data_IF_269158867734
#
_entry.id   IF_269158867734
#
_cell.length_a   1.000
_cell.length_b   1.000
_cell.length_c   1.000
_cell.angle_alpha   90.00
_cell.angle_beta   90.00
_cell.angle_gamma   90.00
#
_symmetry.space_group_name_H-M   'P 1'
#
loop_
_entity.id
_entity.type
_entity.pdbx_description
1 polymer ?
#
# COMPACT_ATOMS: atom_id res chain seq x y z
N UNK A 1 12.27 -9.12 23.87
CA UNK A 1 13.24 -9.32 22.92
C UNK A 1 13.17 -9.98 22.28
N UNK A 2 11.84 -9.97 21.08
CA UNK A 2 12.02 -10.84 19.93
C UNK A 2 13.20 -11.57 19.40
N UNK A 3 13.61 -12.71 19.40
CA UNK A 3 14.67 -13.24 18.56
C UNK A 3 15.00 -12.95 17.28
N UNK A 4 16.24 -13.20 17.14
CA UNK A 4 16.87 -12.91 15.83
C UNK A 4 15.62 -13.13 14.75
N UNK A 5 14.46 -13.20 14.15
CA UNK A 5 13.52 -13.32 12.94
C UNK A 5 14.57 -13.94 11.82
N UNK A 6 14.46 -14.71 11.08
CA UNK A 6 15.31 -15.63 9.84
C UNK A 6 14.50 -15.24 9.08
N UNK A 7 14.49 -14.92 7.83
CA UNK A 7 13.36 -15.06 6.34
C UNK A 7 13.81 -16.29 6.05
N UNK A 8 12.65 -17.25 6.04
CA UNK A 8 12.88 -18.42 5.28
C UNK A 8 12.60 -18.10 3.54
N UNK A 9 13.50 -19.06 3.34
CA UNK A 9 13.31 -19.22 1.33
C UNK A 9 11.63 -19.78 1.15
N UNK A 10 11.18 -19.19 0.39
CA UNK A 10 9.57 -19.37 0.60
C UNK A 10 9.98 -19.40 -1.66
N UNK A 11 8.74 -20.85 -1.88
CA UNK A 11 9.02 -21.43 -3.26
C UNK A 11 7.46 -21.51 -3.12
N UNK A 12 6.75 -21.27 -4.79
CA UNK A 12 5.70 -21.47 -5.58
C UNK A 12 5.30 -23.26 -5.44
N UNK A 13 4.45 -24.03 -5.43
CA UNK A 13 4.24 -25.49 -5.41
C UNK A 13 2.90 -25.73 -5.69
N UNK A 14 2.93 -26.56 -6.34
CA UNK A 14 1.47 -27.24 -6.87
C UNK A 14 1.14 -28.47 -6.45
N UNK A 15 0.77 -28.83 -5.30
CA UNK A 15 0.26 -29.90 -4.81
C UNK A 15 -0.46 -30.97 -5.35
N UNK A 16 -0.49 -32.02 -5.37
CA UNK A 16 -1.82 -32.62 -6.66
C UNK A 16 -2.83 -32.87 -5.52
N UNK A 17 -3.72 -32.25 -6.83
CA UNK A 17 -5.55 -32.49 -5.83
C UNK A 17 -6.06 -31.74 -5.70
N UNK A 18 -5.43 -30.60 -5.61
CA UNK A 18 -5.98 -29.49 -5.02
C UNK A 18 -6.38 -28.19 -5.91
N UNK A 19 -7.85 -27.65 -5.65
CA UNK A 19 -8.62 -26.51 -6.62
C UNK A 19 -7.17 -25.85 -7.48
N UNK A 20 -6.96 -25.15 -9.03
CA UNK A 20 -6.16 -24.47 -9.88
C UNK A 20 -6.60 -23.46 -9.22
N UNK A 21 -7.76 -22.82 -8.69
CA UNK A 21 -7.79 -21.67 -7.94
C UNK A 21 -7.30 -20.75 -6.69
N UNK A 22 -6.10 -21.53 -6.34
CA UNK A 22 -5.61 -21.39 -4.94
C UNK A 22 -4.09 -21.38 -5.37
N UNK A 23 -2.99 -20.32 -5.12
CA UNK A 23 -1.84 -20.30 -4.71
C UNK A 23 -1.14 -20.84 -3.46
N UNK A 24 -0.66 -21.90 -4.12
CA UNK A 24 0.65 -22.94 -2.54
C UNK A 24 1.80 -22.00 -2.40
N UNK A 25 2.36 -21.49 -1.33
CA UNK A 25 3.62 -21.26 -0.91
C UNK A 25 4.51 -22.15 -0.02
N UNK A 26 5.95 -22.97 0.03
CA UNK A 26 6.23 -23.83 0.88
C UNK A 26 7.22 -23.18 1.57
N UNK A 27 7.30 -22.81 2.45
CA UNK A 27 8.14 -22.38 3.16
C UNK A 27 9.35 -23.26 4.06
N UNK A 28 10.55 -23.51 3.26
CA UNK A 28 11.39 -24.24 3.81
C UNK A 28 12.51 -24.08 5.37
N UNK A 29 12.18 -25.00 6.31
CA UNK A 29 12.53 -24.38 7.58
C UNK A 29 14.28 -24.88 7.64
N UNK A 30 14.82 -23.84 8.56
CA UNK A 30 16.25 -24.24 8.26
C UNK A 30 16.90 -25.35 9.21
N UNK A 31 16.24 -26.42 10.22
CA UNK A 31 16.38 -26.94 11.25
C UNK A 31 14.80 -27.68 10.88
N UNK A 32 14.66 -29.17 10.51
CA UNK A 32 13.47 -29.93 11.04
C UNK A 32 12.70 -29.98 12.54
N UNK A 33 11.46 -29.24 12.79
CA UNK A 33 10.62 -29.64 13.74
C UNK A 33 10.58 -30.81 13.86
N UNK A 34 11.00 -31.53 15.31
CA UNK A 34 10.86 -32.67 15.96
C UNK A 34 9.59 -32.58 16.41
N UNK A 35 9.07 -33.82 16.32
CA UNK A 35 7.47 -34.50 16.74
C UNK A 35 7.58 -33.71 18.26
N UNK A 36 6.12 -33.09 18.40
CA UNK A 36 5.73 -32.02 19.55
C UNK A 36 6.73 -30.94 19.83
N UNK A 37 7.47 -30.53 19.15
CA UNK A 37 7.88 -29.33 19.45
C UNK A 37 6.74 -28.24 18.47
N UNK A 38 7.18 -26.91 19.04
CA UNK A 38 6.23 -25.90 18.66
C UNK A 38 7.25 -25.01 17.88
N UNK A 39 6.84 -23.93 17.00
CA UNK A 39 7.56 -23.51 16.09
C UNK A 39 6.10 -21.92 15.94
N UNK A 40 6.95 -20.97 16.06
CA UNK A 40 6.14 -19.43 15.66
C UNK A 40 6.52 -19.06 14.31
N UNK A 41 5.69 -18.65 13.79
CA UNK A 41 6.00 -18.07 12.31
C UNK A 41 4.90 -16.94 12.18
N UNK A 42 5.42 -15.64 11.68
CA UNK A 42 5.36 -14.54 10.97
C UNK A 42 5.05 -14.71 9.54
N UNK A 43 3.89 -14.76 9.53
CA UNK A 43 3.88 -14.50 7.75
C UNK A 43 3.39 -13.18 7.45
N UNK A 44 3.79 -12.26 6.36
CA UNK A 44 3.48 -11.30 6.11
C UNK A 44 2.98 -11.19 4.51
N UNK A 45 2.01 -10.65 4.14
CA UNK A 45 1.74 -11.17 2.33
C UNK A 45 1.19 -9.54 2.60
N UNK A 46 1.05 -9.28 0.87
CA UNK A 46 0.66 -7.51 0.93
C UNK A 46 -0.06 -7.71 -0.88
N UNK A 47 -1.40 -7.66 -0.31
CA UNK A 47 -1.86 -7.57 -2.22
C UNK A 47 -1.94 -5.75 -2.47
N UNK A 48 -2.30 -5.84 -3.26
CA UNK A 48 -2.17 -4.40 -4.03
C UNK A 48 -3.91 -4.44 -4.91
N UNK A 49 -4.43 -3.67 -5.02
CA UNK A 49 -5.72 -3.59 -5.52
C UNK A 49 -6.91 -4.20 -5.15
N UNK A 50 -6.61 -4.57 -3.54
CA UNK A 50 -7.71 -5.76 -2.55
C UNK A 50 -8.87 -4.63 -2.14
N UNK A 51 -8.73 -3.39 -2.26
CA UNK A 51 -9.44 -1.74 -1.58
C UNK A 51 -10.30 -1.39 -2.73
N UNK A 52 -11.59 -1.30 -3.05
CA UNK A 52 -12.13 -0.59 -4.59
C UNK A 52 -13.16 0.61 -3.53
N UNK A 53 -13.32 1.53 -4.12
CA UNK A 53 -14.05 2.47 -3.99
C UNK A 53 -15.38 1.98 -4.18
N UNK A 54 -16.32 2.18 -3.12
CA UNK A 54 -17.54 2.20 -3.35
C UNK A 54 -18.34 3.46 -2.14
N UNK A 55 -19.50 4.53 -2.77
CA UNK A 55 -19.62 4.54 -4.38
C UNK A 55 -17.97 4.96 -5.56
N UNK A 56 -18.20 4.53 -6.67
CA UNK A 56 -17.31 4.60 -7.43
C UNK A 56 -16.98 6.15 -7.60
N UNK A 57 -18.13 6.87 -7.48
CA UNK A 57 -17.97 8.59 -7.80
C UNK A 57 -18.31 9.20 -6.93
N UNK A 58 -17.90 10.22 -6.60
CA UNK A 58 -18.01 10.82 -5.37
C UNK A 58 -17.87 12.38 -5.79
N UNK A 59 -18.75 13.09 -5.31
CA UNK A 59 -18.14 14.78 -5.29
C UNK A 59 -17.29 15.34 -4.29
N UNK A 60 -16.88 16.58 -5.55
CA UNK A 60 -15.45 17.02 -4.56
C UNK A 60 -15.80 17.14 -2.96
N UNK A 61 -16.33 17.47 -2.65
CA UNK A 61 -17.00 17.37 -0.99
C UNK A 61 -17.16 16.24 -0.03
N UNK A 62 -17.53 15.20 -0.73
CA UNK A 62 -17.88 14.01 -0.50
C UNK A 62 -16.78 13.12 0.53
N UNK A 63 -16.61 12.56 1.65
CA UNK A 63 -15.60 11.48 1.85
C UNK A 63 -15.43 10.47 0.84
N UNK A 64 -13.95 9.77 0.83
CA UNK A 64 -14.61 8.18 0.12
C UNK A 64 -14.49 7.14 1.16
N UNK A 65 -15.23 6.49 0.74
CA UNK A 65 -15.98 5.39 1.49
C UNK A 65 -15.22 4.00 0.08
N UNK A 66 -14.66 3.03 0.82
CA UNK A 66 -14.06 1.95 0.25
C UNK A 66 -14.51 0.62 0.65
N UNK A 67 -14.19 -0.34 0.43
CA UNK A 67 -15.03 -1.72 -0.05
C UNK A 67 -13.40 -2.43 -0.10
N UNK A 68 -13.68 -3.60 1.71
CA UNK A 68 -12.41 -4.84 0.98
C UNK A 68 -13.43 -6.32 1.59
N UNK A 69 -13.18 -6.92 0.91
CA UNK A 69 -13.92 -7.95 0.25
C UNK A 69 -12.56 -9.15 0.54
N UNK A 70 -13.01 -10.01 1.84
CA UNK A 70 -11.86 -11.04 1.84
C UNK A 70 -13.14 -12.68 2.60
N UNK A 71 -11.82 -13.60 3.31
CA UNK A 71 -12.42 -14.59 3.96
C UNK A 71 -12.00 -13.91 5.90
N UNK A 72 -13.27 -14.36 6.66
CA UNK A 72 -13.03 -14.00 8.23
C UNK A 72 -12.50 -15.26 8.57
N UNK A 73 -12.08 -16.35 7.77
CA UNK A 73 -11.64 -17.55 7.92
C UNK A 73 -10.02 -17.81 7.67
N UNK A 74 -8.99 -18.14 8.00
CA UNK A 74 -7.37 -18.27 7.44
C UNK A 74 -8.15 -19.44 6.18
N UNK A 75 -7.53 -19.38 5.12
CA UNK A 75 -7.42 -20.65 4.14
C UNK A 75 -5.81 -20.85 4.53
N UNK A 76 -6.06 -22.17 5.12
CA UNK A 76 -5.04 -23.30 5.72
C UNK A 76 -5.22 -24.28 5.24
N UNK A 77 -4.41 -25.30 4.43
CA UNK A 77 -4.08 -27.11 4.13
C UNK A 77 -4.41 -27.28 5.38
N UNK A 78 -3.88 -26.86 6.62
CA UNK A 78 -3.88 -27.58 8.03
C UNK A 78 -4.76 -27.42 8.79
N UNK A 79 -5.24 -28.02 9.21
CA UNK A 79 -6.18 -27.85 10.65
C UNK A 79 -5.87 -27.13 11.55
N UNK A 80 -6.67 -25.87 11.82
CA UNK A 80 -6.03 -25.01 12.61
C UNK A 80 -7.46 -24.90 14.14
N UNK A 81 -6.60 -24.94 14.86
CA UNK A 81 -7.45 -25.21 16.43
C UNK A 81 -7.95 -23.88 16.69
N UNK A 82 -7.49 -22.87 16.85
CA UNK A 82 -8.27 -21.86 17.17
C UNK A 82 -7.52 -20.66 16.48
N UNK A 83 -8.22 -19.73 15.51
CA UNK A 83 -7.77 -18.61 14.84
C UNK A 83 -8.85 -17.08 15.65
N UNK A 84 -8.68 -16.23 15.39
CA UNK A 84 -8.83 -14.89 15.71
C UNK A 84 -8.15 -13.86 14.38
N UNK A 85 -9.22 -13.36 13.87
CA UNK A 85 -8.63 -11.89 12.71
C UNK A 85 -8.98 -10.80 13.20
N UNK A 86 -8.11 -9.82 13.05
CA UNK A 86 -8.35 -8.44 13.54
C UNK A 86 -7.77 -7.06 12.40
N UNK A 87 -8.63 -6.93 12.06
CA UNK A 87 -8.67 -5.93 10.74
C UNK A 87 -8.01 -4.36 11.41
N UNK A 88 -7.54 -3.86 11.58
CA UNK A 88 -7.35 -2.53 11.54
C UNK A 88 -7.33 -1.32 10.25
N UNK A 89 -8.67 -0.54 11.18
CA UNK A 89 -8.88 0.61 9.98
C UNK A 89 -8.11 1.78 9.55
N UNK A 90 -8.44 2.41 8.87
CA UNK A 90 -7.57 4.34 9.14
C UNK A 90 -7.97 5.09 9.81
N UNK A 91 -9.44 4.85 10.03
CA UNK A 91 -10.28 5.42 10.77
C UNK A 91 -11.37 4.85 11.82
N UNK A 92 -12.09 5.14 12.58
CA UNK A 92 -12.83 5.03 13.45
C UNK A 92 -14.25 4.54 12.61
N UNK A 93 -14.55 5.04 11.78
CA UNK A 93 -15.85 5.02 10.58
C UNK A 93 -16.37 3.98 9.90
N UNK A 94 -17.41 3.33 10.14
CA UNK A 94 -17.22 1.89 9.61
C UNK A 94 -18.79 2.37 9.37
N UNK A 95 -18.98 2.11 7.74
CA UNK A 95 -20.61 2.12 7.13
C UNK A 95 -21.27 0.65 7.92
N UNK A 96 -21.02 -0.54 7.49
CA UNK A 96 -21.21 -1.72 7.32
C UNK A 96 -20.13 -2.80 7.03
N UNK A 97 -20.34 -3.59 7.93
CA UNK A 97 -19.70 -5.07 7.98
C UNK A 97 -20.40 -6.38 8.10
N UNK A 98 -19.80 -7.09 7.27
CA UNK A 98 -20.45 -8.91 7.78
C UNK A 98 -19.99 -9.04 9.42
N UNK A 99 -21.47 -9.57 9.54
CA UNK A 99 -21.65 -9.95 11.37
C UNK A 99 -22.21 -11.29 11.37
N UNK A 100 -20.65 -12.20 12.29
CA UNK A 100 -20.58 -13.50 12.28
C UNK A 100 -20.74 -13.49 14.21
N UNK A 101 -21.19 -14.72 14.33
CA UNK A 101 -20.62 -14.69 15.67
C UNK A 101 -19.30 -14.69 16.23
N UNK A 102 -19.21 -13.57 17.42
CA UNK A 102 -17.84 -13.41 17.83
C UNK A 102 -17.40 -12.15 17.14
N UNK A 103 -18.23 -11.22 16.50
CA UNK A 103 -17.50 -10.01 15.47
C UNK A 103 -17.82 -9.24 16.81
N UNK A 104 -16.27 -8.08 16.91
CA UNK A 104 -16.57 -6.82 18.00
C UNK A 104 -15.90 -6.05 17.45
N UNK A 105 -16.61 -4.65 16.90
CA UNK A 105 -16.01 -3.44 16.35
C UNK A 105 -15.37 -2.78 18.52
N UNK A 106 -14.20 -2.33 18.05
CA UNK A 106 -13.74 -1.78 19.28
C UNK A 106 -12.40 -0.64 18.68
N UNK A 107 -13.11 0.67 18.72
CA UNK A 107 -12.35 2.27 18.13
C UNK A 107 -12.27 1.63 16.72
N UNK A 108 -10.86 1.58 16.23
CA UNK A 108 -10.53 1.86 14.72
C UNK A 108 -10.24 -0.12 14.59
N UNK A 109 -10.61 -0.87 15.40
CA UNK A 109 -10.07 -2.82 15.16
C UNK A 109 -11.61 -3.46 15.34
N UNK A 110 -11.53 -4.07 13.98
CA UNK A 110 -12.56 -5.05 14.13
C UNK A 110 -12.21 -6.53 13.59
N UNK A 111 -13.02 -7.07 14.99
CA UNK A 111 -11.96 -8.89 15.42
C UNK A 111 -13.36 -9.72 14.59
N UNK A 112 -13.09 -10.80 14.38
CA UNK A 112 -13.28 -11.72 14.03
C UNK A 112 -13.19 -12.99 14.75
N UNK A 113 -14.12 -14.06 15.27
CA UNK A 113 -13.81 -14.99 16.44
C UNK A 113 -13.52 -14.57 17.91
N UNK A 114 -12.92 -15.54 18.62
CA UNK A 114 -12.24 -16.51 18.36
C UNK A 114 -13.41 -17.83 17.64
N UNK A 115 -12.41 -18.25 16.52
CA UNK A 115 -12.70 -19.45 15.61
C UNK A 115 -12.23 -20.68 16.67
N UNK A 116 -12.74 -21.96 16.78
CA UNK A 116 -12.27 -23.04 17.51
C UNK A 116 -12.37 -24.56 16.19
N UNK A 117 -11.42 -25.14 16.40
CA UNK A 117 -11.66 -26.18 15.39
C UNK A 117 -11.69 -26.56 13.97
N UNK A 118 -11.18 -25.61 13.40
CA UNK A 118 -11.50 -25.18 11.87
C UNK A 118 -10.68 -26.24 10.94
N UNK A 119 -11.58 -26.93 9.78
CA UNK A 119 -11.07 -27.96 8.89
C UNK A 119 -10.58 -27.35 7.82
N UNK A 120 -9.65 -27.82 7.55
CA UNK A 120 -8.76 -27.34 6.23
C UNK A 120 -9.45 -26.56 4.97
N UNK A 121 -9.10 -25.62 4.90
CA UNK A 121 -9.51 -24.83 3.51
C UNK A 121 -11.04 -24.46 4.05
N UNK A 122 -11.11 -24.19 5.10
CA UNK A 122 -12.12 -23.32 5.87
C UNK A 122 -12.64 -21.80 4.86
N UNK A 123 -13.39 -20.90 4.81
CA UNK A 123 -13.50 -20.09 4.04
C UNK A 123 -15.43 -19.56 4.27
N UNK A 124 -15.10 -17.68 4.65
CA UNK A 124 -16.30 -17.61 5.49
C UNK A 124 -16.45 -16.30 5.10
N UNK A 125 -17.14 -15.79 3.76
CA UNK A 125 -16.62 -14.71 2.71
C UNK A 125 -17.06 -13.11 3.46
N UNK A 126 -16.30 -12.33 4.12
CA UNK A 126 -16.70 -10.97 4.80
C UNK A 126 -16.69 -9.75 3.42
N UNK A 127 -17.53 -9.23 4.12
CA UNK A 127 -17.32 -7.34 3.41
C UNK A 127 -17.02 -6.30 4.27
N UNK A 128 -16.04 -5.49 4.39
CA UNK A 128 -16.01 -4.07 5.55
C UNK A 128 -16.28 -3.10 4.24
N UNK A 129 -16.88 -2.08 4.82
CA UNK A 129 -17.05 -0.76 4.00
C UNK A 129 -17.10 0.04 5.10
N UNK A 130 -16.09 1.44 4.89
CA UNK A 130 -15.38 2.06 5.73
C UNK A 130 -14.95 3.16 5.01
N UNK A 131 -15.10 4.21 5.89
CA UNK A 131 -14.15 5.11 5.07
C UNK A 131 -12.73 5.60 5.25
N UNK A 132 -11.90 5.90 4.24
CA UNK A 132 -10.73 5.62 3.58
C UNK A 132 -10.91 6.65 2.69
N UNK A 133 -9.78 7.74 3.46
CA UNK A 133 -9.73 10.11 2.78
C UNK A 133 -7.84 9.17 2.49
N UNK A 134 -7.21 8.32 2.31
CA UNK A 134 -5.79 8.54 2.38
C UNK A 134 -5.42 8.13 0.83
N UNK A 135 -4.05 9.10 0.65
CA UNK A 135 -3.94 9.10 -1.04
C UNK A 135 -3.97 7.49 -1.97
N UNK A 136 -4.78 7.47 -3.14
CA UNK A 136 -4.84 6.05 -3.55
C UNK A 136 -3.58 6.42 -4.99
N UNK A 137 -2.42 6.48 -4.52
CA UNK A 137 -1.55 6.94 -5.42
C UNK A 137 -1.33 5.42 -6.78
N UNK A 138 -1.91 5.62 -7.40
CA UNK A 138 -0.99 4.18 -8.53
C UNK A 138 -0.17 4.65 -9.44
N UNK A 139 0.76 4.13 -9.40
CA UNK A 139 1.39 4.31 -10.13
C UNK A 139 1.14 3.43 -11.54
N UNK A 140 1.16 3.88 -12.77
CA UNK A 140 0.75 2.89 -13.60
C UNK A 140 1.92 2.55 -14.59
N UNK A 141 3.17 3.61 -15.02
CA UNK A 141 4.59 3.24 -15.48
C UNK A 141 5.72 4.28 -14.64
N UNK A 142 6.50 3.46 -14.04
CA UNK A 142 7.79 3.63 -13.73
C UNK A 142 8.92 3.66 -14.95
N UNK A 143 9.43 4.40 -15.15
CA UNK A 143 10.71 3.88 -15.91
C UNK A 143 11.98 4.58 -15.07
N UNK A 144 12.90 4.55 -14.60
CA UNK A 144 14.27 4.26 -14.02
C UNK A 144 15.16 3.63 -15.19
N UNK A 145 15.76 5.18 -14.97
CA UNK A 145 17.00 5.39 -16.06
C UNK A 145 18.74 5.56 -15.20
N UNK A 146 19.27 4.65 -15.43
CA UNK A 146 20.31 4.93 -14.60
C UNK A 146 21.60 5.22 -15.01
N UNK A 147 22.13 6.08 -15.22
CA UNK A 147 23.59 6.57 -16.08
C UNK A 147 24.95 6.47 -14.69
N UNK A 148 25.69 5.45 -15.12
CA UNK A 148 27.10 5.36 -14.17
C UNK A 148 28.29 6.45 -15.26
N UNK A 149 28.20 7.04 -14.50
CA UNK A 149 30.06 8.40 -14.72
C UNK A 149 30.69 7.41 -13.99
N UNK A 150 32.21 6.48 -14.92
CA UNK A 150 33.39 6.56 -14.11
C UNK A 150 34.20 7.75 -13.90
N UNK A 151 33.49 8.70 -14.41
CA UNK A 151 34.15 10.36 -13.62
C UNK A 151 33.96 11.01 -11.96
N UNK A 152 32.67 9.75 -11.82
CA UNK A 152 32.47 9.65 -10.52
C UNK A 152 30.86 10.29 -9.53
N UNK A 153 30.45 10.05 -10.76
CA UNK A 153 28.86 10.36 -10.29
C UNK A 153 27.90 9.33 -11.05
N UNK A 154 26.57 8.76 -10.46
CA UNK A 154 25.48 7.97 -10.61
C UNK A 154 24.56 8.91 -10.59
N UNK A 155 24.21 9.11 -11.94
CA UNK A 155 23.05 10.29 -12.23
C UNK A 155 21.92 8.56 -12.37
N UNK A 156 20.60 9.51 -11.98
CA UNK A 156 19.52 8.24 -11.61
C UNK A 156 18.03 9.48 -12.13
N UNK A 157 17.17 9.34 -13.41
CA UNK A 157 16.01 9.61 -13.84
C UNK A 157 15.03 8.71 -13.70
N UNK A 158 13.90 9.02 -12.97
CA UNK A 158 12.87 8.78 -12.91
C UNK A 158 11.33 8.99 -13.01
N UNK A 159 11.04 8.47 -14.51
CA UNK A 159 9.78 9.09 -14.88
C UNK A 159 8.42 8.90 -14.50
N UNK A 160 7.12 8.93 -13.90
CA UNK A 160 6.43 8.79 -13.03
C UNK A 160 5.36 8.93 -14.20
N UNK A 161 4.33 8.01 -14.36
CA UNK A 161 3.01 8.16 -14.70
C UNK A 161 1.86 8.09 -13.62
N UNK A 162 1.44 8.67 -12.62
CA UNK A 162 0.55 8.45 -11.58
C UNK A 162 -0.67 8.85 -11.98
N UNK A 163 -1.64 7.88 -11.15
CA UNK A 163 -3.40 8.16 -11.39
C UNK A 163 -3.64 8.03 -10.05
N UNK A 164 -4.67 8.92 -9.50
CA UNK A 164 -5.58 8.67 -8.32
C UNK A 164 -6.41 7.60 -8.52
N UNK A 165 -6.21 6.28 -7.65
CA UNK A 165 -7.01 5.05 -8.05
C UNK A 165 -8.28 4.96 -7.41
N UNK A 166 -7.84 6.13 -5.99
CA UNK A 166 -9.77 6.21 -5.21
C UNK A 166 -10.87 6.59 -6.29
N UNK A 167 -12.58 6.86 -5.55
CA UNK A 167 -13.38 7.17 -5.80
C UNK A 167 -13.12 7.96 -6.90
N UNK A 168 -14.05 8.30 -8.36
CA UNK A 168 -13.78 9.20 -9.54
C UNK A 168 -14.81 10.39 -8.82
N UNK A 169 -13.72 12.20 -9.45
CA UNK A 169 -14.69 12.95 -8.99
C UNK A 169 -15.96 12.57 -10.12
N UNK A 170 -17.05 12.96 -9.42
CA UNK A 170 -17.95 13.66 -10.25
C UNK A 170 -18.81 14.72 -9.81
N UNK A 171 -18.89 14.94 -11.16
CA UNK A 171 -19.48 16.58 -11.17
C UNK A 171 -18.26 18.12 -11.73
N UNK A 172 -18.04 18.55 -11.28
CA UNK A 172 -17.57 19.72 -11.85
C UNK A 172 -16.38 19.95 -10.63
N UNK A 173 -14.81 20.27 -10.74
CA UNK A 173 -14.10 20.55 -9.92
C UNK A 173 -14.34 22.50 -9.55
N UNK A 174 -14.72 22.61 -8.64
CA UNK A 174 -14.51 23.87 -8.07
C UNK A 174 -13.33 24.64 -7.25
N UNK A 175 -12.64 25.18 -7.86
CA UNK A 175 -11.13 25.67 -7.36
C UNK A 175 -11.56 26.49 -6.13
N UNK A 176 -12.40 27.46 -6.27
CA UNK A 176 -12.76 28.15 -4.88
C UNK A 176 -13.55 27.50 -3.75
N UNK A 177 -13.97 26.13 -3.91
CA UNK A 177 -14.59 25.38 -3.02
C UNK A 177 -13.27 24.86 -2.20
N UNK A 178 -12.22 24.63 -2.99
CA UNK A 178 -11.19 23.60 -3.17
C UNK A 178 -10.28 24.75 -2.20
N UNK A 179 -10.14 25.83 -2.64
CA UNK A 179 -9.25 27.11 -1.63
C UNK A 179 -10.03 27.24 -0.67
N UNK A 180 -11.19 27.74 -0.68
CA UNK A 180 -11.83 27.90 0.64
C UNK A 180 -12.33 27.12 2.08
N UNK A 181 -12.39 25.72 1.97
CA UNK A 181 -12.37 24.59 2.62
C UNK A 181 -11.12 23.51 2.45
N UNK A 182 -10.37 23.48 1.97
CA UNK A 182 -9.65 22.78 1.78
C UNK A 182 -9.00 21.10 2.63
N UNK A 183 -9.45 21.18 3.59
CA UNK A 183 -10.01 19.97 4.66
C UNK A 183 -10.92 18.95 4.50
N UNK A 184 -12.24 19.84 4.21
CA UNK A 184 -13.46 19.19 3.88
C UNK A 184 -14.28 18.87 2.24
N UNK A 185 -13.47 20.08 1.93
CA UNK A 185 -13.60 19.98 -0.05
C UNK A 185 -12.53 19.70 -0.75
N UNK A 186 -11.65 19.06 -0.06
CA UNK A 186 -10.79 18.07 -1.09
C UNK A 186 -10.19 16.70 0.12
N UNK A 187 -10.92 16.34 0.69
CA UNK A 187 -10.52 15.18 1.75
C UNK A 187 -9.27 14.11 1.09
N UNK A 188 -10.37 13.80 0.22
CA UNK A 188 -10.04 12.51 -1.06
C UNK A 188 -9.15 12.83 -1.90
N UNK A 189 -8.67 13.92 -2.15
CA UNK A 189 -7.23 14.60 -3.18
C UNK A 189 -6.23 14.15 -2.59
N UNK A 190 -5.22 14.03 -2.71
CA UNK A 190 -3.88 14.10 -2.37
C UNK A 190 -2.93 15.41 -3.58
N UNK A 191 -2.68 16.14 -2.43
CA UNK A 191 -1.55 17.54 -2.59
C UNK A 191 -0.05 17.13 -2.75
N UNK A 192 0.54 15.93 -2.14
CA UNK A 192 1.71 16.02 -2.04
C UNK A 192 2.10 14.50 -2.12
N UNK A 193 3.14 14.15 -3.03
CA UNK A 193 4.03 13.15 -2.87
C UNK A 193 5.03 12.90 -1.85
N UNK A 194 5.72 12.00 -1.29
CA UNK A 194 6.92 12.15 -0.90
C UNK A 194 7.59 10.92 -1.53
N UNK A 195 8.86 11.41 -2.02
CA UNK A 195 9.98 10.61 -2.61
C UNK A 195 11.24 10.40 -1.75
N UNK A 196 11.26 9.03 -1.46
CA UNK A 196 12.49 8.67 0.00
C UNK A 196 13.23 8.67 -1.24
N UNK A 197 14.70 9.83 -1.53
CA UNK A 197 15.65 8.97 -1.89
C UNK A 197 17.09 8.23 -0.81
N UNK A 198 17.77 7.94 -1.88
CA UNK A 198 19.34 7.77 -0.77
C UNK A 198 19.42 8.72 -0.52
N UNK A 199 20.75 8.65 1.07
CA UNK A 199 21.36 9.32 1.62
C UNK A 199 22.19 10.07 0.54
N UNK A 200 22.71 11.24 0.81
CA UNK A 200 23.50 12.00 -0.14
C UNK A 200 23.34 12.69 -1.53
N UNK A 201 21.78 12.14 -1.72
CA UNK A 201 21.34 12.43 -2.80
C UNK A 201 21.19 14.49 -3.53
N UNK A 202 22.23 14.84 -4.73
CA UNK A 202 22.53 15.77 -5.10
C UNK A 202 21.96 16.19 -6.54
N UNK A 203 22.12 17.46 -6.90
CA UNK A 203 21.67 17.57 -7.96
C UNK A 203 20.12 17.77 -8.24
N UNK A 204 19.37 17.57 -7.56
CA UNK A 204 17.62 17.20 -7.78
C UNK A 204 17.07 17.82 -8.57
N UNK A 205 16.88 17.46 -9.31
CA UNK A 205 15.58 18.51 -10.27
C UNK A 205 13.70 17.54 -10.17
N UNK A 206 13.08 18.26 -10.73
CA UNK A 206 11.12 18.00 -10.62
C UNK A 206 10.42 18.65 -11.87
N UNK A 207 10.38 18.17 -13.06
CA UNK A 207 9.81 18.69 -14.13
C UNK A 207 8.54 17.63 -14.44
N UNK A 208 7.92 17.91 -15.84
CA UNK A 208 6.50 17.50 -15.98
C UNK A 208 7.67 17.72 -17.65
N UNK A 209 6.59 17.19 -18.50
CA UNK A 209 6.67 17.74 -19.75
C UNK A 209 7.02 19.05 -20.44
N UNK A 210 6.39 19.82 -19.65
CA UNK A 210 5.88 21.37 -19.81
C UNK A 210 6.96 21.92 -19.88
N UNK A 211 7.63 21.75 -18.54
CA UNK A 211 9.04 22.46 -17.79
C UNK A 211 9.02 22.23 -16.30
N UNK A 212 10.35 23.42 -15.92
CA UNK A 212 10.12 23.09 -13.65
C UNK A 212 8.54 22.78 -13.60
N UNK A 213 8.62 22.08 -12.38
CA UNK A 213 7.56 22.57 -11.42
C UNK A 213 8.28 23.40 -10.11
N UNK A 214 8.06 23.93 -9.83
CA UNK A 214 9.40 24.63 -8.49
C UNK A 214 8.64 24.43 -7.00
N UNK A 215 7.20 23.51 -7.02
CA UNK A 215 6.32 23.27 -5.98
C UNK A 215 6.89 21.65 -5.23
N UNK A 216 8.39 22.04 -4.66
CA UNK A 216 8.72 20.66 -4.01
C UNK A 216 9.78 21.65 -3.04
N UNK A 217 9.64 20.11 -2.11
CA UNK A 217 10.59 20.56 -0.94
C UNK A 217 11.47 19.67 -0.59
N UNK A 218 12.77 19.86 -0.08
CA UNK A 218 13.98 19.37 -0.10
C UNK A 218 14.10 18.70 1.41
N UNK A 219 14.33 17.99 2.10
CA UNK A 219 14.60 17.51 3.50
C UNK A 219 16.18 16.63 3.16
N UNK A 220 17.01 16.73 3.47
CA UNK A 220 17.53 15.84 4.19
C UNK A 220 18.71 15.60 5.37
N UNK A 221 18.68 14.73 5.59
CA UNK A 221 19.37 14.24 6.63
C UNK A 221 21.10 13.61 6.58
N UNK A 222 21.88 13.11 7.49
CA UNK A 222 23.04 11.90 7.05
C UNK A 222 22.85 10.69 6.92
N UNK A 223 20.95 10.52 7.18
CA UNK A 223 20.31 8.97 7.05
C UNK A 223 19.51 9.05 6.25
N UNK A 224 19.06 10.07 5.64
CA UNK A 224 18.34 9.85 4.28
C UNK A 224 17.85 11.73 3.86
N UNK A 225 17.42 11.47 2.51
CA UNK A 225 17.14 12.40 1.69
C UNK A 225 15.05 12.17 1.20
N UNK A 226 14.54 13.52 1.41
CA UNK A 226 12.88 13.39 1.07
C UNK A 226 12.52 14.67 0.63
N UNK A 227 12.17 14.12 -0.71
CA UNK A 227 11.85 15.50 -1.80
C UNK A 227 10.31 15.36 -1.20
N UNK A 228 9.50 16.29 -0.72
CA UNK A 228 7.81 16.02 -1.10
C UNK A 228 7.95 16.91 -2.41
N UNK A 229 7.17 16.46 -3.03
CA UNK A 229 7.13 16.97 -4.78
C UNK A 229 5.16 17.46 -4.44
N UNK A 230 4.79 18.72 -5.14
CA UNK A 230 3.36 18.83 -5.35
C UNK A 230 3.12 19.24 -7.06
N UNK A 231 2.65 17.74 -7.07
CA UNK A 231 2.22 18.50 -8.89
C UNK A 231 1.35 19.77 -9.23
N UNK A 232 1.15 19.92 -10.21
CA UNK A 232 0.97 21.58 -10.79
C UNK A 232 -0.67 21.65 -10.16
N UNK A 233 -1.55 20.05 -10.19
CA UNK A 233 -3.25 20.05 -9.87
C UNK A 233 -3.12 19.13 -8.89
N UNK A 234 -4.45 19.21 -7.45
CA UNK A 234 -4.85 18.24 -6.80
C UNK A 234 -5.10 17.13 -7.64
N UNK A 235 -4.69 15.95 -7.58
CA UNK A 235 -5.26 14.83 -7.58
C UNK A 235 -6.28 13.77 -7.34
N UNK A 236 -7.58 14.25 -8.05
CA UNK A 236 -8.95 13.94 -7.39
C UNK A 236 -8.91 12.47 -8.13
N UNK A 237 -9.49 11.34 -7.47
CA UNK A 237 -9.91 10.11 -8.48
C UNK A 237 -10.31 10.33 -9.87
N UNK A 238 -9.80 8.93 -10.54
CA UNK A 238 -9.57 9.23 -11.87
C UNK A 238 -8.62 9.63 -12.64
N UNK A 239 -8.02 11.21 -11.89
CA UNK A 239 -6.85 12.10 -12.52
C UNK A 239 -5.84 11.31 -12.40
N UNK A 240 -4.72 11.84 -13.67
CA UNK A 240 -3.45 11.21 -13.81
C UNK A 240 -2.68 12.35 -14.32
N UNK A 241 -1.10 12.41 -13.71
CA UNK A 241 -0.26 13.23 -13.77
C UNK A 241 1.30 12.67 -14.39
N UNK A 242 2.20 13.16 -14.88
CA UNK A 242 3.25 12.43 -15.52
C UNK A 242 4.39 13.54 -14.99
N UNK A 243 5.40 13.22 -14.52
CA UNK A 243 6.55 14.44 -13.83
C UNK A 243 7.48 13.20 -13.57
N UNK A 244 8.75 13.83 -13.69
CA UNK A 244 10.34 13.69 -14.14
C UNK A 244 10.71 13.95 -12.47
N UNK A 245 11.01 13.11 -11.90
CA UNK A 245 12.25 13.43 -10.59
C UNK A 245 13.90 12.42 -11.45
N UNK A 246 14.46 13.47 -11.10
CA UNK A 246 15.97 13.38 -11.28
C UNK A 246 17.11 13.74 -10.44
N UNK A 247 18.03 12.58 -9.96
CA UNK A 247 19.27 13.03 -8.88
C UNK A 247 20.21 12.95 -9.14
N UNK A 248 21.51 13.15 -8.46
CA UNK A 248 22.91 12.56 -8.82
C UNK A 248 23.01 11.90 -7.48
N UNK A 249 23.75 10.70 -7.53
CA UNK A 249 24.45 9.88 -6.37
C UNK A 249 25.99 9.86 -6.66
N UNK A 250 26.92 10.09 -5.30
CA UNK A 250 28.45 10.03 -5.58
C UNK A 250 28.72 8.06 -5.86
N UNK A 251 29.77 7.91 -6.58
CA UNK A 251 29.77 6.65 -7.24
C UNK A 251 30.56 5.84 -6.09
N UNK A 252 31.34 6.15 -5.08
CA UNK A 252 31.66 5.17 -4.55
C UNK A 252 30.70 4.38 -3.40
N UNK A 253 29.73 5.08 -3.63
CA UNK A 253 28.91 4.34 -2.46
C UNK A 253 28.18 2.88 -3.63
N UNK A 254 28.27 2.72 -4.50
CA UNK A 254 27.52 1.92 -4.96
C UNK A 254 28.22 0.83 -6.23
N UNK A 255 29.15 1.44 -6.26
CA UNK A 255 30.32 0.49 -7.52
C UNK A 255 31.62 0.44 -6.74
N UNK A 256 31.99 -1.18 -6.09
CA UNK A 256 33.25 -1.59 -5.46
C UNK A 256 33.94 -2.12 -6.37
#
# INVERSE_FOLDING_TARGET
VKGPSTVLPIEVVQPSGVPPELTFFSASLSKPLEKGKTLHLDVLTVFTHSVQPFPEEITQAESQLVVYQDSAQYLSPYPVKVQTLSIRLPGGRVESYTKYPNTKLADSELKYGPYEDLPPFSYSPMVVHYENNNPFAVAKEVIREIEISHWGNVQITEHYNIAHGGAKLKGEFSRIDYQSRPYIRGVSSFRHLIARLPPRAHSIYYRDEIGNISTSHLWSDSKKTQLEVEPRFPLFGGWQTTFTIGYGLPLQDFVF
#
